data_IF_813127038459
#
_entry.id   IF_813127038459
#
_cell.length_a   1.000
_cell.length_b   1.000
_cell.length_c   1.000
_cell.angle_alpha   90.00
_cell.angle_beta   90.00
_cell.angle_gamma   90.00
#
_symmetry.space_group_name_H-M   'P 1'
#
loop_
_entity.id
_entity.type
_entity.pdbx_description
1 polymer ?
#
# COMPACT_ATOMS: atom_id res chain seq x y z
N UNK A 1 9.64 8.09 -4.61
CA UNK A 1 8.62 7.48 -4.10
C UNK A 1 6.95 8.07 -4.90
N UNK A 2 6.04 7.13 -5.36
CA UNK A 2 5.29 7.49 -6.06
C UNK A 2 3.95 6.97 -4.81
N UNK A 3 2.98 7.11 -4.69
CA UNK A 3 2.06 6.30 -4.40
C UNK A 3 1.12 6.21 -5.76
N UNK A 4 0.61 4.95 -5.51
CA UNK A 4 -0.29 4.14 -6.67
C UNK A 4 -1.05 4.08 -6.47
N UNK A 5 -2.56 4.47 -6.87
CA UNK A 5 -3.74 3.34 -6.39
C UNK A 5 -3.68 2.25 -7.27
N UNK A 6 -4.03 0.78 -6.19
CA UNK A 6 -3.83 -0.35 -6.54
C UNK A 6 -5.51 -0.57 -5.74
N UNK A 7 -6.01 -1.24 -7.56
CA UNK A 7 -8.19 -1.62 -7.16
C UNK A 7 -8.04 -2.82 -8.68
N UNK A 8 -9.04 -3.74 -8.12
CA UNK A 8 -9.88 -4.67 -9.09
C UNK A 8 -10.49 -3.27 -10.03
N UNK A 9 -9.57 -3.61 -11.88
CA UNK A 9 -10.18 -2.88 -12.26
C UNK A 9 -12.25 -2.99 -13.04
N UNK A 10 -12.34 -4.65 -12.30
CA UNK A 10 -13.75 -5.10 -12.66
C UNK A 10 -14.93 -4.86 -11.17
N UNK A 11 -14.49 -4.13 -9.83
CA UNK A 11 -14.80 -4.18 -8.59
C UNK A 11 -15.54 -2.47 -8.54
N UNK A 12 -16.32 -2.70 -9.65
CA UNK A 12 -16.91 -0.99 -9.56
C UNK A 12 -17.58 -0.30 -8.26
N UNK A 13 -16.73 -0.73 -6.96
CA UNK A 13 -17.14 -0.25 -5.77
C UNK A 13 -16.42 1.01 -5.42
N UNK A 14 -17.32 2.18 -4.78
CA UNK A 14 -16.31 3.38 -4.55
C UNK A 14 -15.43 3.06 -2.93
N UNK A 15 -13.89 2.68 -3.49
CA UNK A 15 -13.11 2.59 -2.87
C UNK A 15 -11.93 2.58 -3.14
N UNK A 16 -10.88 4.14 -3.38
CA UNK A 16 -9.48 4.12 -3.53
C UNK A 16 -8.96 3.40 -2.66
N UNK A 17 -8.01 2.41 -2.71
CA UNK A 17 -6.81 2.21 -2.11
C UNK A 17 -5.41 2.54 -2.26
N UNK A 18 -5.07 3.16 -1.52
CA UNK A 18 -3.82 3.32 -2.02
C UNK A 18 -2.31 2.58 -1.42
N UNK A 19 -1.70 2.15 -2.44
CA UNK A 19 -0.90 1.29 -2.54
C UNK A 19 0.29 1.95 -2.90
N UNK A 20 1.58 1.93 -1.98
CA UNK A 20 2.68 2.65 -1.61
C UNK A 20 4.06 1.72 -2.49
N UNK A 21 4.43 1.74 -3.74
CA UNK A 21 5.48 1.59 -4.34
C UNK A 21 6.84 2.06 -4.71
N UNK A 22 7.55 1.01 -4.52
CA UNK A 22 9.40 2.03 -4.27
C UNK A 22 10.09 1.12 -5.78
N UNK A 23 10.93 1.63 -6.17
CA UNK A 23 11.67 0.87 -6.91
C UNK A 23 13.04 0.31 -6.20
N UNK A 24 13.58 -0.78 -6.30
CA UNK A 24 15.04 -0.93 -5.25
C UNK A 24 15.95 -1.36 -6.52
N UNK A 25 15.71 -1.21 -7.66
CA UNK A 25 16.44 -1.33 -9.22
C UNK A 25 15.95 -0.73 -9.95
N UNK A 26 16.88 -0.34 -11.14
CA UNK A 26 16.61 0.33 -12.45
C UNK A 26 15.75 -0.64 -13.02
N UNK A 27 15.56 -1.65 -13.07
CA UNK A 27 14.43 -1.94 -13.52
C UNK A 27 13.23 -2.05 -12.77
N UNK A 28 13.48 -2.00 -11.67
CA UNK A 28 11.96 -1.45 -11.02
C UNK A 28 11.38 0.01 -10.91
N UNK A 29 12.27 0.55 -11.38
CA UNK A 29 12.04 1.79 -11.66
C UNK A 29 11.14 2.04 -13.60
N UNK A 30 11.84 1.29 -13.82
CA UNK A 30 11.06 1.10 -15.71
C UNK A 30 10.06 0.23 -15.27
N UNK A 31 9.58 -0.34 -14.15
CA UNK A 31 8.74 -0.96 -14.15
C UNK A 31 7.91 -0.06 -13.58
N UNK A 32 8.15 0.85 -12.43
CA UNK A 32 7.01 1.85 -11.79
C UNK A 32 6.41 3.00 -13.44
N UNK A 33 7.26 3.04 -14.20
CA UNK A 33 6.55 3.86 -15.25
C UNK A 33 5.81 3.08 -15.58
N UNK A 34 6.19 1.99 -16.39
CA UNK A 34 4.74 0.99 -17.02
C UNK A 34 3.51 1.32 -16.40
N UNK A 35 3.63 0.42 -15.17
CA UNK A 35 2.66 1.01 -14.18
C UNK A 35 1.94 1.95 -14.38
N UNK A 36 2.64 3.49 -14.21
CA UNK A 36 2.02 4.72 -13.98
C UNK A 36 1.65 4.86 -15.34
N UNK A 37 2.07 4.51 -16.41
CA UNK A 37 1.42 4.87 -17.79
C UNK A 37 0.48 3.70 -18.20
N UNK A 38 0.09 2.83 -17.87
CA UNK A 38 -1.10 1.81 -18.08
C UNK A 38 -2.18 2.44 -17.14
N UNK A 39 -1.41 2.44 -15.67
CA UNK A 39 -2.68 3.44 -15.38
C UNK A 39 -3.65 3.95 -15.78
N UNK A 40 -3.06 4.84 -16.48
CA UNK A 40 -3.19 6.34 -17.05
C UNK A 40 -4.06 5.59 -18.52
N UNK A 41 -3.70 5.11 -18.91
CA UNK A 41 -3.91 4.64 -20.11
C UNK A 41 -5.24 3.48 -20.31
N UNK A 42 -5.27 2.64 -19.75
CA UNK A 42 -5.87 1.32 -19.58
C UNK A 42 -6.85 1.37 -18.39
N UNK A 43 -6.42 2.63 -17.24
CA UNK A 43 -7.07 2.50 -15.74
C UNK A 43 -7.53 3.62 -15.72
N UNK A 44 -8.19 4.55 -16.28
CA UNK A 44 -8.67 5.95 -16.18
C UNK A 44 -9.67 6.17 -16.28
N UNK A 45 -10.92 6.13 -15.12
CA UNK A 45 -12.00 6.30 -14.81
C UNK A 45 -12.48 7.61 -14.27
N UNK A 46 -11.51 7.88 -13.03
CA UNK A 46 -11.52 9.22 -11.93
C UNK A 46 -10.35 9.60 -11.95
N UNK A 47 -9.31 8.60 -11.19
CA UNK A 47 -7.52 8.51 -11.42
C UNK A 47 -6.79 7.26 -11.95
N UNK A 48 -5.67 7.38 -12.26
CA UNK A 48 -5.49 6.43 -12.97
C UNK A 48 -4.90 4.81 -11.77
N UNK A 49 -5.75 3.96 -12.19
CA UNK A 49 -5.84 2.54 -11.42
C UNK A 49 -4.81 1.50 -11.87
N UNK A 50 -3.84 1.23 -10.93
CA UNK A 50 -3.11 -0.24 -11.09
C UNK A 50 -4.33 -1.61 -11.04
N UNK A 51 -4.43 -2.49 -11.61
CA UNK A 51 -4.87 -3.94 -10.85
C UNK A 51 -4.07 -4.78 -10.77
N UNK A 52 -3.99 -5.88 -10.01
CA UNK A 52 -3.32 -7.05 -9.45
C UNK A 52 -2.99 -8.02 -10.66
N UNK A 53 -3.13 -7.96 -11.76
CA UNK A 53 -2.84 -8.39 -13.14
C UNK A 53 -1.88 -7.28 -13.69
N UNK A 54 -1.55 -6.28 -13.74
CA UNK A 54 -0.79 -5.33 -14.14
C UNK A 54 0.36 -5.42 -12.85
N UNK A 55 -0.03 -5.86 -11.94
CA UNK A 55 1.15 -5.56 -10.44
C UNK A 55 2.09 -6.85 -10.73
N UNK A 56 1.91 -7.94 -11.01
CA UNK A 56 2.16 -9.52 -11.06
C UNK A 56 2.89 -9.60 -12.62
N UNK A 57 2.55 -8.50 -13.71
CA UNK A 57 3.35 -8.59 -14.73
C UNK A 57 4.27 -7.80 -14.72
N UNK A 58 4.57 -6.87 -13.70
CA UNK A 58 5.50 -5.50 -13.23
C UNK A 58 5.75 -5.26 -12.14
N UNK A 59 5.84 -6.37 -11.07
CA UNK A 59 6.29 -6.26 -10.03
C UNK A 59 8.22 -6.35 -9.53
N UNK A 60 8.66 -7.25 -10.29
CA UNK A 60 10.18 -7.63 -10.82
C UNK A 60 10.72 -5.89 -10.03
N UNK A 61 11.94 -5.65 -8.86
CA UNK A 61 12.58 -4.85 -8.50
C UNK A 61 11.87 -3.76 -7.95
N UNK A 62 10.49 -4.03 -7.22
CA UNK A 62 9.55 -3.35 -6.48
C UNK A 62 9.43 -3.61 -5.47
N UNK A 63 9.31 -2.77 -4.38
CA UNK A 63 9.27 -2.96 -3.02
C UNK A 63 7.70 -2.18 -2.73
N UNK A 64 6.60 -3.27 -2.45
CA UNK A 64 5.39 -2.88 -1.73
C UNK A 64 5.31 -2.50 0.01
N UNK A 65 4.66 -1.75 0.03
CA UNK A 65 4.18 -1.23 1.03
C UNK A 65 2.20 -1.47 1.41
N UNK A 66 2.33 -2.00 2.53
CA UNK A 66 0.29 -2.17 2.67
C UNK A 66 -0.35 -0.54 2.39
N UNK A 67 0.13 0.08 2.20
CA UNK A 67 -0.51 1.56 2.33
C UNK A 67 -0.67 2.28 3.99
N UNK A 68 -0.93 3.58 3.86
CA UNK A 68 -1.40 4.41 4.95
C UNK A 68 -3.04 3.97 5.19
N UNK A 69 -3.57 4.70 6.30
CA UNK A 69 -4.72 4.54 6.87
C UNK A 69 -6.17 4.15 5.67
N UNK A 70 -5.46 5.11 4.18
CA UNK A 70 -6.34 4.57 2.69
C UNK A 70 -6.09 3.52 2.34
N UNK A 71 -5.08 2.35 2.74
CA UNK A 71 -4.85 1.48 2.12
C UNK A 71 -5.85 -0.24 2.07
N UNK A 72 -5.50 -1.03 1.60
CA UNK A 72 -6.62 -2.11 1.38
C UNK A 72 -6.62 -2.72 3.30
N UNK A 73 -5.48 -3.05 3.13
CA UNK A 73 -5.38 -3.27 4.44
C UNK A 73 -5.53 -3.15 5.64
N UNK A 74 -5.42 -1.67 5.91
CA UNK A 74 -5.60 -0.64 6.82
C UNK A 74 -7.29 -0.39 6.90
N UNK A 75 -7.93 -0.17 5.51
CA UNK A 75 -9.43 0.02 5.55
C UNK A 75 -10.11 -1.61 6.06
N UNK A 76 -9.77 -2.62 5.73
CA UNK A 76 -10.08 -3.44 6.25
C UNK A 76 -10.20 -3.98 7.68
N UNK A 77 -9.00 -3.47 8.67
CA UNK A 77 -9.17 -3.52 9.60
C UNK A 77 -9.98 -3.07 10.08
N UNK A 78 -9.75 -1.06 9.94
CA UNK A 78 -10.98 -0.36 10.15
C UNK A 78 -12.65 -0.89 10.25
N UNK A 79 -12.71 -1.68 8.78
CA UNK A 79 -13.67 -2.25 9.06
C UNK A 79 -14.16 -3.75 9.54
N UNK A 80 -13.07 -3.79 10.67
CA UNK A 80 -13.21 -5.47 11.49
C UNK A 80 -13.29 -6.39 10.38
N UNK A 81 -12.49 -6.26 9.50
CA UNK A 81 -12.48 -7.41 8.86
C UNK A 81 -11.23 -8.15 8.16
N UNK A 82 -10.74 -9.14 9.26
CA UNK A 82 -9.14 -9.05 9.67
C UNK A 82 -8.70 -10.14 8.79
N UNK A 83 -9.95 -11.00 8.05
CA UNK A 83 -9.29 -12.02 7.28
C UNK A 83 -9.14 -11.54 5.78
N UNK A 84 -9.81 -10.36 5.83
CA UNK A 84 -9.70 -10.08 3.75
C UNK A 84 -8.41 -9.26 4.24
N UNK A 85 -8.22 -8.56 5.50
CA UNK A 85 -6.70 -8.03 5.49
C UNK A 85 -5.52 -8.74 5.50
N UNK A 86 -5.60 -10.37 6.08
CA UNK A 86 -4.16 -10.84 5.68
C UNK A 86 -4.89 -11.67 3.87
N UNK A 87 -5.86 -11.45 3.60
CA UNK A 87 -6.09 -12.24 2.39
C UNK A 87 -5.28 -11.26 1.22
N UNK A 88 -5.32 -9.81 1.97
CA UNK A 88 -4.70 -9.04 1.01
C UNK A 88 -3.51 -8.78 1.15
N UNK A 89 -2.29 -8.76 2.27
CA UNK A 89 -1.30 -8.86 2.50
C UNK A 89 -0.71 -10.08 1.48
N UNK A 90 -1.18 -10.56 2.34
CA UNK A 90 -0.98 -12.79 1.38
C UNK A 90 -0.51 -12.21 -0.19
N UNK A 91 -1.36 -11.84 -0.63
CA UNK A 91 -1.42 -11.72 -2.19
C UNK A 91 -0.17 -10.77 -2.34
N UNK A 92 -0.18 -9.28 -1.61
CA UNK A 92 0.95 -8.50 -1.77
C UNK A 92 2.41 -9.60 -1.84
N UNK A 93 2.43 -10.05 -0.23
CA UNK A 93 3.71 -11.23 -0.58
C UNK A 93 3.57 -12.03 -1.68
N UNK A 94 2.79 -12.84 -2.78
CA UNK A 94 2.90 -13.31 -3.51
C UNK A 94 3.48 -12.70 -4.98
N UNK A 95 2.92 -11.49 -4.77
CA UNK A 95 3.35 -10.54 -6.19
C UNK A 95 5.00 -10.03 -6.07
N UNK A 96 5.13 -9.32 -4.73
CA UNK A 96 6.61 -9.00 -4.19
C UNK A 96 7.54 -9.67 -3.74
N UNK A 97 7.00 -10.56 -3.35
CA UNK A 97 8.05 -11.27 -2.98
C UNK A 97 7.82 -11.02 -1.06
N UNK A 98 8.16 -12.17 0.09
CA UNK A 98 8.28 -11.40 1.28
C UNK A 98 9.52 -10.53 1.91
N UNK A 99 10.41 -10.60 0.77
CA UNK A 99 11.79 -9.37 1.33
C UNK A 99 11.26 -8.23 0.72
N UNK A 100 10.57 -8.20 -0.22
CA UNK A 100 10.03 -6.81 -1.08
C UNK A 100 8.73 -6.46 -0.64
N UNK A 101 8.29 -7.10 0.34
CA UNK A 101 6.80 -6.62 1.16
C UNK A 101 6.59 -5.90 2.45
N UNK A 102 6.00 -5.01 2.86
CA UNK A 102 6.17 -4.43 4.35
C UNK A 102 5.37 -3.83 4.73
N UNK A 103 4.71 -4.47 5.96
CA UNK A 103 3.31 -3.70 6.31
C UNK A 103 4.22 -1.62 7.13
N UNK A 104 3.31 -1.10 6.23
CA UNK A 104 2.72 0.57 6.46
C UNK A 104 2.63 0.84 8.17
N UNK A 105 2.93 1.08 8.83
CA UNK A 105 2.19 2.10 10.20
C UNK A 105 2.74 3.15 10.50
N UNK A 106 1.65 4.26 10.54
CA UNK A 106 2.09 5.75 10.22
C UNK A 106 1.36 6.12 11.90
N UNK A 107 2.37 6.99 12.70
CA UNK A 107 1.99 7.50 13.63
C UNK A 107 2.01 9.02 13.74
N UNK A 108 0.96 9.47 13.34
CA UNK A 108 0.71 11.25 13.33
C UNK A 108 -0.06 11.80 14.25
N UNK A 109 -0.44 10.84 15.90
CA UNK A 109 -1.54 11.19 16.67
C UNK A 109 -3.08 11.03 16.35
N UNK A 110 -2.96 10.38 15.64
CA UNK A 110 -4.77 10.05 15.12
C UNK A 110 -5.21 9.01 15.75
N UNK A 111 -6.45 9.21 16.30
CA UNK A 111 -7.27 8.09 16.81
C UNK A 111 -7.07 6.90 16.26
N UNK A 112 -7.84 7.04 14.81
CA UNK A 112 -7.64 5.74 14.12
C UNK A 112 -6.38 4.75 14.18
N UNK A 113 -5.55 6.28 13.99
CA UNK A 113 -3.76 5.04 13.56
C UNK A 113 -3.66 4.24 15.50
N UNK A 114 -3.85 4.91 16.20
CA UNK A 114 -3.71 4.35 17.49
C UNK A 114 -4.79 2.83 17.95
N UNK A 115 -5.79 3.04 16.81
CA UNK A 115 -6.72 1.75 16.94
C UNK A 115 -6.15 0.53 16.03
N UNK A 116 -5.79 0.76 15.25
CA UNK A 116 -5.24 0.21 13.85
C UNK A 116 -4.04 -0.45 13.95
N UNK A 117 -3.14 0.12 14.29
CA UNK A 117 -1.48 -0.16 14.67
C UNK A 117 -1.03 -1.01 15.14
N UNK A 118 -1.72 -1.68 16.34
CA UNK A 118 -1.47 -3.15 17.00
C UNK A 118 -2.25 -3.62 16.38
N UNK A 119 -3.50 -4.15 15.43
CA UNK A 119 -4.18 -4.88 14.54
C UNK A 119 -2.91 -5.10 13.32
N UNK A 120 -2.08 -4.11 12.88
CA UNK A 120 -1.27 -4.43 11.92
C UNK A 120 -0.04 -4.92 11.86
N UNK A 121 0.38 -4.36 13.21
CA UNK A 121 1.77 -5.02 14.24
C UNK A 121 0.98 -6.42 14.22
N UNK A 122 0.38 -6.92 14.58
CA UNK A 122 -0.13 -8.42 14.61
C UNK A 122 -0.04 -9.11 13.49
N UNK A 123 -0.83 -8.86 12.41
CA UNK A 123 -0.65 -9.14 11.52
C UNK A 123 0.06 -9.33 10.64
N UNK A 124 1.47 -8.15 10.56
CA UNK A 124 2.84 -8.35 10.27
C UNK A 124 3.93 -9.72 10.94
N UNK A 125 3.46 -9.76 12.43
CA UNK A 125 4.05 -10.47 13.37
C UNK A 125 3.26 -12.29 12.55
N UNK A 126 2.12 -12.39 12.26
CA UNK A 126 1.44 -13.67 12.28
C UNK A 126 2.05 -14.24 10.35
N UNK A 127 1.92 -13.03 9.73
CA UNK A 127 2.21 -13.63 8.35
C UNK A 127 3.86 -14.04 8.08
N UNK A 128 4.87 -13.63 9.04
CA UNK A 128 6.35 -14.17 8.93
C UNK A 128 7.21 -13.94 8.20
N UNK A 129 6.08 -13.25 6.32
CA UNK A 129 6.52 -12.94 5.49
C UNK A 129 6.84 -11.41 5.32
N UNK A 130 5.97 -10.85 6.20
CA UNK A 130 6.30 -9.15 5.67
C UNK A 130 6.56 -8.70 6.90
N UNK A 131 7.32 -7.86 6.30
CA UNK A 131 8.84 -6.62 7.74
C UNK A 131 7.42 -5.25 7.81
N UNK A 132 8.12 -4.91 9.14
CA UNK A 132 7.39 -3.52 9.59
C UNK A 132 8.29 -2.28 9.14
N UNK A 133 7.31 -1.34 8.02
CA UNK A 133 8.23 0.15 7.82
C UNK A 133 7.32 0.57 8.92
N UNK A 134 8.07 1.91 9.68
CA UNK A 134 7.45 3.10 10.17
C UNK A 134 7.21 4.06 9.51
N UNK A 135 6.72 4.66 9.16
CA UNK A 135 6.09 5.63 7.88
C UNK A 135 6.05 7.53 8.60
N UNK A 136 6.75 8.30 8.57
CA UNK A 136 6.46 9.72 8.66
C UNK A 136 5.63 10.37 7.89
N UNK A 137 4.22 10.58 7.93
CA UNK A 137 3.29 11.07 6.41
C UNK A 137 3.64 12.66 6.80
N UNK A 138 4.22 13.24 6.21
CA UNK A 138 4.81 14.25 5.79
C UNK A 138 4.11 14.76 4.44
N UNK A 139 3.15 15.83 4.66
CA UNK A 139 2.73 16.21 3.31
C UNK A 139 2.94 18.12 3.60
N UNK A 140 3.79 17.97 4.47
CA UNK A 140 4.56 19.89 3.84
C UNK A 140 6.01 19.50 4.95
N UNK A 141 7.00 20.57 4.17
CA UNK A 141 8.11 20.83 4.92
C UNK A 141 8.94 21.54 6.10
N UNK A 142 6.96 22.10 6.40
CA UNK A 142 7.28 22.93 7.60
C UNK A 142 6.49 21.94 9.20
N UNK A 143 7.33 22.13 9.87
CA UNK A 143 6.32 21.57 11.13
C UNK A 143 4.96 22.25 11.36
N UNK A 144 4.02 22.06 11.83
CA UNK A 144 2.60 22.53 11.86
C UNK A 144 3.19 23.38 13.80
N UNK A 145 2.93 24.77 13.68
CA UNK A 145 3.28 25.65 14.94
C UNK A 145 2.06 24.47 15.94
N UNK A 146 3.02 24.57 16.86
CA UNK A 146 1.94 24.22 17.94
C UNK A 146 2.12 22.99 18.83
N UNK A 147 2.71 21.99 18.23
CA UNK A 147 3.53 20.38 19.15
C UNK A 147 4.62 20.52 19.61
N UNK A 148 4.71 20.69 21.20
CA UNK A 148 5.59 20.56 22.25
C UNK A 148 5.61 19.24 22.24
#
# INVERSE_FOLDING_TARGET
MRQLVADDRRAQTKGYAHLTLLAESNEGHANLIKLSSLGYLEGYYYEPRVDWELLERHAKGIVALSGCLSGRVSRQLSESRPKDASADLDRLVQIFGPESTYVEIQNAGLSEQHEINPQLIALAQKTHEALLCIQSGSHSTSRPPGQR
#
